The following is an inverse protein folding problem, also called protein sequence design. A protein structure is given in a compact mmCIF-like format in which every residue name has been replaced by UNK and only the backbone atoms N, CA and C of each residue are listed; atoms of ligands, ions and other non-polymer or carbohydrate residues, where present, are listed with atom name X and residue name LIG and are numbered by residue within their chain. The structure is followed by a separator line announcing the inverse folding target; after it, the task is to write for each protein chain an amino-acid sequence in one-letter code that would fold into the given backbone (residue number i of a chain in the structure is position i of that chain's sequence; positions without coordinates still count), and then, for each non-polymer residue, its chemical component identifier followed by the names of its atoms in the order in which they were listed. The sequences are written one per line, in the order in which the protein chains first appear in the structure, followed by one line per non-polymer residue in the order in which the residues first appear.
data_IF_694277687820
#
_entry.id   IF_694277687820
#
_cell.length_a   1.000
_cell.length_b   1.000
_cell.length_c   1.000
_cell.angle_alpha   90.00
_cell.angle_beta   90.00
_cell.angle_gamma   90.00
#
_symmetry.space_group_name_H-M   'P 1'
#
loop_
_entity.id
_entity.type
_entity.pdbx_description
1 polymer ?
#
# COMPACT_ATOMS: atom_id res chain seq x y z
N UNK A 1 -16.93 -22.78 4.95
CA UNK A 1 -16.03 -23.40 4.16
C UNK A 1 -15.25 -22.37 3.11
N UNK A 2 -13.50 -21.75 3.68
CA UNK A 2 -13.40 -20.64 2.68
C UNK A 2 -13.61 -20.93 1.17
N UNK A 3 -13.95 -20.31 0.32
CA UNK A 3 -13.35 -20.05 -0.83
C UNK A 3 -12.98 -18.68 -1.38
N UNK A 4 -12.09 -19.46 -2.50
CA UNK A 4 -11.13 -17.81 -3.58
C UNK A 4 -11.80 -17.62 -4.19
N UNK A 5 -11.92 -16.63 -4.56
CA UNK A 5 -12.42 -16.13 -6.46
C UNK A 5 -11.18 -15.41 -7.11
N UNK A 6 -10.07 -15.86 -7.85
CA UNK A 6 -9.51 -14.79 -8.27
C UNK A 6 -9.98 -13.71 -9.07
N UNK A 7 -9.22 -12.61 -9.24
CA UNK A 7 -9.72 -11.46 -9.97
C UNK A 7 -9.94 -11.53 -11.38
N UNK A 8 -8.99 -12.83 -12.06
CA UNK A 8 -8.52 -13.01 -13.10
C UNK A 8 -7.29 -12.36 -13.84
N UNK A 9 -6.85 -11.60 -13.06
CA UNK A 9 -5.53 -10.69 -13.52
C UNK A 9 -4.38 -11.14 -13.01
N UNK A 10 -3.48 -10.47 -12.92
CA UNK A 10 -2.08 -10.61 -12.19
C UNK A 10 -1.97 -10.49 -10.85
N UNK A 11 -2.69 -10.27 -10.31
CA UNK A 11 -2.93 -10.13 -8.82
C UNK A 11 -4.25 -10.21 -8.16
N UNK A 12 -4.94 -9.86 -6.65
CA UNK A 12 -5.50 -9.73 -6.00
C UNK A 12 -7.19 -11.17 -6.23
N UNK A 13 -7.48 -11.44 -5.01
CA UNK A 13 -8.62 -12.18 -4.72
C UNK A 13 -9.90 -11.64 -4.02
N UNK A 14 -11.07 -12.37 -3.93
CA UNK A 14 -11.90 -12.26 -3.00
C UNK A 14 -12.12 -13.14 -2.73
N UNK A 15 -11.81 -13.69 -0.72
CA UNK A 15 -12.15 -14.78 0.14
C UNK A 15 -13.42 -14.57 0.88
N UNK A 16 -14.31 -15.72 0.52
CA UNK A 16 -15.82 -15.95 1.31
C UNK A 16 -15.81 -16.72 1.61
N UNK A 17 -17.36 -16.66 2.38
CA UNK A 17 -17.65 -18.08 3.96
C UNK A 17 -16.95 -17.67 4.50
N UNK A 18 -16.15 -15.96 5.28
CA UNK A 18 -15.52 -15.84 6.71
C UNK A 18 -16.08 -14.64 6.90
N UNK A 19 -16.20 -14.97 8.11
CA UNK A 19 -16.74 -13.40 8.98
C UNK A 19 -15.36 -13.34 10.00
N UNK A 20 -15.02 -12.33 9.43
CA UNK A 20 -13.67 -11.89 10.80
C UNK A 20 -13.66 -11.19 11.50
N UNK A 21 -15.34 -10.96 12.21
CA UNK A 21 -15.36 -10.45 13.64
C UNK A 21 -15.27 -11.44 14.40
N UNK A 22 -15.52 -12.58 14.39
CA UNK A 22 -15.39 -13.91 15.07
C UNK A 22 -14.07 -14.67 15.28
N UNK A 23 -13.65 -14.94 16.16
CA UNK A 23 -12.71 -15.93 16.29
C UNK A 23 -12.30 -17.39 15.18
N UNK A 24 -10.97 -16.52 14.85
CA UNK A 24 -10.64 -17.67 13.63
C UNK A 24 -9.69 -18.57 14.27
N UNK A 25 -9.66 -19.46 13.87
CA UNK A 25 -8.20 -20.67 14.21
C UNK A 25 -7.16 -20.48 13.64
N UNK A 26 -5.75 -20.88 14.30
CA UNK A 26 -4.46 -20.42 13.54
C UNK A 26 -4.71 -21.28 12.54
N UNK A 27 -4.92 -22.38 12.09
CA UNK A 27 -5.21 -22.91 10.75
C UNK A 27 -6.00 -21.81 9.52
N UNK A 28 -6.83 -21.65 10.19
CA UNK A 28 -7.90 -20.40 8.89
C UNK A 28 -6.89 -19.85 9.29
N UNK A 29 -6.16 -18.69 9.47
CA UNK A 29 -5.53 -17.63 9.85
C UNK A 29 -4.40 -17.84 8.49
N UNK A 30 -3.51 -19.19 8.92
CA UNK A 30 -2.38 -19.90 7.95
C UNK A 30 -3.09 -19.81 6.46
N UNK A 31 -4.56 -20.43 6.64
CA UNK A 31 -5.08 -20.57 5.68
C UNK A 31 -5.12 -19.43 4.06
N UNK A 32 -5.77 -17.99 4.83
CA UNK A 32 -5.96 -16.89 4.48
C UNK A 32 -4.50 -15.99 3.97
N UNK A 33 -3.52 -16.04 4.97
CA UNK A 33 -2.10 -16.22 5.20
C UNK A 33 -1.71 -16.62 3.35
N UNK A 34 -1.76 -18.01 3.26
CA UNK A 34 -1.21 -18.61 1.83
C UNK A 34 -2.09 -17.91 0.63
N UNK A 35 -3.27 -17.81 0.84
CA UNK A 35 -3.85 -17.15 0.08
C UNK A 35 -3.78 -15.56 -0.20
N UNK A 36 -3.44 -14.89 0.90
CA UNK A 36 -2.83 -13.50 0.65
C UNK A 36 -1.26 -13.61 -0.26
N UNK A 37 -0.41 -14.32 0.34
CA UNK A 37 0.98 -14.52 -0.40
C UNK A 37 0.91 -14.97 -1.60
N UNK A 38 -0.40 -16.03 -1.93
CA UNK A 38 -0.57 -16.09 -3.69
C UNK A 38 -0.76 -15.23 -4.59
N UNK A 39 -1.74 -14.23 -3.51
CA UNK A 39 -2.71 -13.20 -4.91
C UNK A 39 -2.26 -11.91 -4.29
N UNK A 40 -1.16 -11.24 -3.31
CA UNK A 40 -1.02 -10.45 -3.40
C UNK A 40 -1.94 -9.29 -2.34
N UNK A 41 -2.96 -8.94 -2.95
CA UNK A 41 -4.09 -8.28 -2.62
C UNK A 41 -5.49 -9.80 -2.21
N UNK A 42 -5.89 -9.47 -1.01
CA UNK A 42 -7.05 -10.02 -0.82
C UNK A 42 -8.24 -9.56 -0.31
N UNK A 43 -9.31 -9.43 -0.43
CA UNK A 43 -10.54 -9.17 -0.05
C UNK A 43 -11.99 -9.66 0.58
N UNK A 44 -12.17 -9.12 1.39
CA UNK A 44 -13.38 -9.60 1.90
C UNK A 44 -14.40 -9.01 1.93
N UNK A 45 -15.46 -8.99 1.34
CA UNK A 45 -16.55 -8.65 1.51
C UNK A 45 -17.91 -8.44 2.83
N UNK A 46 -18.80 -7.69 2.90
CA UNK A 46 -19.53 -7.77 4.18
C UNK A 46 -19.50 -7.68 5.29
N UNK A 47 -18.01 -7.49 5.51
CA UNK A 47 -17.61 -7.60 6.60
C UNK A 47 -18.07 -6.50 7.81
N UNK A 48 -18.63 -6.98 9.11
CA UNK A 48 -19.21 -5.87 10.14
C UNK A 48 -18.33 -6.08 10.92
N UNK A 49 -17.21 -4.90 11.57
CA UNK A 49 -16.19 -4.93 12.22
C UNK A 49 -16.50 -3.52 13.02
N UNK A 50 -16.62 -3.80 14.47
CA UNK A 50 -16.41 -2.43 15.55
C UNK A 50 -14.29 -2.30 15.07
N UNK A 51 -14.25 -1.43 15.66
CA UNK A 51 -12.90 -0.65 16.01
C UNK A 51 -11.93 -1.84 16.23
N UNK A 52 -12.31 -2.25 17.36
CA UNK A 52 -11.46 -3.47 18.18
C UNK A 52 -11.37 -4.76 17.76
N UNK A 53 -12.25 -4.80 16.99
CA UNK A 53 -12.60 -6.49 15.67
C UNK A 53 -11.50 -6.18 14.52
N UNK A 54 -11.53 -5.10 13.97
CA UNK A 54 -10.57 -4.15 13.09
C UNK A 54 -8.73 -4.39 13.68
N UNK A 55 -9.00 -4.13 14.61
CA UNK A 55 -7.62 -3.88 15.60
C UNK A 55 -7.16 -5.92 15.54
N UNK A 56 -7.86 -6.01 16.19
CA UNK A 56 -7.53 -7.24 16.28
C UNK A 56 -7.82 -8.41 15.09
N UNK A 57 -8.31 -8.39 13.97
CA UNK A 57 -7.95 -8.59 12.79
C UNK A 57 -6.66 -8.19 12.27
N UNK A 58 -6.40 -7.41 12.43
CA UNK A 58 -4.50 -6.40 11.76
C UNK A 58 -3.93 -7.56 12.79
N UNK A 59 -4.02 -7.95 14.02
CA UNK A 59 -3.19 -8.63 15.24
C UNK A 59 -2.71 -9.92 14.47
N UNK A 60 -3.59 -10.37 13.91
CA UNK A 60 -3.35 -12.12 13.25
C UNK A 60 -2.87 -12.38 12.01
N UNK A 61 -2.16 -11.18 11.74
CA UNK A 61 -1.28 -11.10 10.60
C UNK A 61 -0.06 -10.26 10.55
N UNK A 62 0.38 -9.51 11.55
CA UNK A 62 1.33 -8.74 11.99
C UNK A 62 1.06 -7.78 13.46
N UNK A 63 2.19 -7.52 13.81
CA UNK A 63 2.13 -6.44 14.63
C UNK A 63 2.29 -5.17 13.76
N UNK A 64 1.67 -4.22 14.64
CA UNK A 64 0.95 -2.82 14.57
C UNK A 64 2.03 -1.93 13.61
N UNK A 65 2.09 -1.62 12.54
CA UNK A 65 3.29 -0.80 11.78
C UNK A 65 3.43 0.39 12.53
N UNK A 66 4.36 1.60 11.77
CA UNK A 66 4.32 2.49 12.18
C UNK A 66 3.37 3.74 11.18
N UNK A 67 2.73 4.60 11.48
CA UNK A 67 2.16 5.57 10.56
C UNK A 67 2.88 6.87 10.93
N UNK A 68 3.78 7.71 10.36
CA UNK A 68 4.30 8.13 11.35
C UNK A 68 3.64 10.03 10.70
N UNK A 69 2.95 9.89 9.87
CA UNK A 69 2.46 10.85 8.85
C UNK A 69 0.87 10.86 9.31
N UNK A 70 0.25 9.94 10.22
CA UNK A 70 -1.09 10.43 9.90
C UNK A 70 -1.48 9.95 11.33
N UNK A 71 -2.43 10.98 12.19
CA UNK A 71 -3.14 10.63 13.11
C UNK A 71 -4.08 9.65 13.28
N UNK A 72 -3.85 8.88 14.58
CA UNK A 72 -5.01 7.96 14.13
C UNK A 72 -5.93 8.06 15.28
N UNK A 73 -7.36 7.43 15.28
CA UNK A 73 -8.03 8.16 16.09
C UNK A 73 -8.17 7.84 17.72
N UNK A 74 -8.52 8.48 18.94
CA UNK A 74 -8.29 9.24 20.13
C UNK A 74 -8.19 7.50 20.90
N UNK A 75 -9.14 6.63 20.62
CA UNK A 75 -9.13 5.80 21.33
C UNK A 75 -8.95 4.29 20.64
N UNK A 76 -8.56 4.82 19.05
CA UNK A 76 -7.70 3.71 18.67
C UNK A 76 -6.61 4.27 17.51
N UNK A 77 -5.12 3.90 18.20
CA UNK A 77 -4.38 5.27 17.66
C UNK A 77 -4.06 4.44 16.51
N UNK A 78 -4.15 3.16 16.50
CA UNK A 78 -3.58 2.64 14.87
C UNK A 78 -4.15 2.24 13.85
N UNK A 79 -5.50 2.92 14.29
CA UNK A 79 -6.35 3.19 12.76
C UNK A 79 -6.65 4.20 12.61
N UNK A 80 -6.32 5.04 11.30
CA UNK A 80 -6.07 6.23 10.45
C UNK A 80 -7.61 6.09 10.05
N UNK A 81 -7.67 7.64 9.60
CA UNK A 81 -9.03 7.44 8.48
C UNK A 81 -8.42 8.02 7.31
N UNK A 82 -8.61 7.56 6.22
CA UNK A 82 -8.52 7.72 4.71
C UNK A 82 -9.39 8.71 4.54
N UNK A 83 -9.68 9.56 4.09
CA UNK A 83 -10.67 10.06 4.44
C UNK A 83 -11.19 11.62 2.74
N UNK A 84 -12.09 11.78 2.63
CA UNK A 84 -12.60 13.16 1.39
C UNK A 84 -14.29 13.19 1.86
N UNK A 85 -13.74 14.44 1.74
CA UNK A 85 -15.16 14.88 2.19
C UNK A 85 -15.93 15.74 0.53
N UNK A 86 -16.87 15.61 0.89
CA UNK A 86 -18.06 15.57 -0.80
C UNK A 86 -17.60 17.30 -1.26
N UNK A 87 -17.46 18.13 0.01
CA UNK A 87 -17.22 19.51 -0.61
C UNK A 87 -15.61 19.80 -0.84
N UNK A 88 -14.82 18.87 -0.23
CA UNK A 88 -13.20 19.05 -0.47
C UNK A 88 -12.20 18.88 -1.54
N UNK A 89 -12.26 20.33 -1.91
CA UNK A 89 -11.10 20.79 -3.09
C UNK A 89 -9.92 20.43 -3.55
N UNK A 90 -9.24 19.75 -1.89
CA UNK A 90 -7.57 19.19 -2.61
C UNK A 90 -7.58 18.59 -3.67
N UNK A 91 -6.38 17.77 -3.76
CA UNK A 91 -5.57 17.35 -5.08
C UNK A 91 -5.98 15.74 -4.26
N UNK A 92 -5.85 14.85 -5.18
CA UNK A 92 -6.52 13.63 -4.34
C UNK A 92 -5.16 12.80 -3.43
N UNK A 93 -5.90 12.00 -2.46
CA UNK A 93 -4.52 11.73 -1.90
C UNK A 93 -4.21 10.68 -2.46
N UNK A 94 -2.97 9.92 -2.18
CA UNK A 94 -2.36 8.89 -2.69
C UNK A 94 -2.55 8.28 -4.09
N UNK A 95 -3.09 9.35 -4.97
CA UNK A 95 -2.89 9.50 -6.73
C UNK A 95 -1.71 9.02 -7.32
N UNK A 96 -0.71 9.03 -6.14
CA UNK A 96 0.58 8.58 -7.23
C UNK A 96 1.22 7.00 -6.55
N UNK A 97 1.83 6.08 -8.01
CA UNK A 97 1.99 4.51 -7.18
C UNK A 97 3.51 5.05 -5.88
N UNK A 98 2.53 4.42 -5.19
CA UNK A 98 3.69 3.88 -3.87
C UNK A 98 3.76 2.74 -3.71
N UNK A 99 4.85 2.57 -2.34
CA UNK A 99 4.32 1.64 -1.23
C UNK A 99 4.46 2.26 0.13
N UNK A 100 3.16 1.59 0.78
CA UNK A 100 3.31 2.02 2.12
C UNK A 100 4.05 2.55 3.12
N UNK A 101 4.86 3.58 3.21
CA UNK A 101 6.06 4.03 4.23
C UNK A 101 7.46 3.25 3.74
N UNK A 102 7.99 3.04 2.71
CA UNK A 102 9.06 2.22 1.63
C UNK A 102 10.31 3.37 2.79
N UNK A 103 10.01 4.78 3.13
CA UNK A 103 11.41 5.28 3.32
C UNK A 103 11.52 5.16 5.29
N UNK A 104 10.71 4.24 5.71
CA UNK A 104 11.22 3.26 7.08
C UNK A 104 12.40 2.56 7.00
N UNK A 105 13.04 2.10 7.83
CA UNK A 105 14.16 1.04 8.20
C UNK A 105 13.38 0.10 8.18
N UNK A 106 11.84 -0.41 9.05
CA UNK A 106 11.27 -1.22 8.74
C UNK A 106 9.77 -1.09 7.96
N UNK A 107 10.07 -0.80 6.79
CA UNK A 107 8.44 -0.55 5.91
C UNK A 107 7.35 -1.78 6.26
N UNK A 108 5.97 -1.33 6.57
CA UNK A 108 5.39 -2.43 7.07
C UNK A 108 5.09 -3.15 5.85
N UNK A 109 4.66 -4.47 6.41
CA UNK A 109 4.75 -5.60 5.59
C UNK A 109 3.34 -6.08 4.68
N UNK A 110 2.44 -5.36 5.92
CA UNK A 110 1.27 -4.96 4.44
C UNK A 110 0.15 -3.95 5.58
N UNK A 111 -0.76 -3.41 4.16
CA UNK A 111 -2.00 -2.65 4.64
C UNK A 111 -3.37 -2.94 4.66
N UNK A 112 -3.99 -3.00 5.88
CA UNK A 112 -5.75 -2.88 5.50
C UNK A 112 -6.18 -1.64 5.54
N UNK A 113 -7.18 -1.86 4.76
CA UNK A 113 -8.13 -0.85 4.57
C UNK A 113 -9.55 -1.22 4.38
N UNK A 114 -10.38 -0.10 5.34
CA UNK A 114 -11.66 -0.90 6.01
C UNK A 114 -12.61 0.04 5.06
N UNK A 115 -13.32 -0.64 4.25
CA UNK A 115 -14.75 0.73 3.35
C UNK A 115 -15.71 1.17 4.05
N UNK A 116 -15.96 1.86 4.90
CA UNK A 116 -16.95 2.67 5.36
C UNK A 116 -18.16 3.36 4.92
N UNK A 117 -17.68 4.30 3.84
CA UNK A 117 -18.20 5.13 3.10
C UNK A 117 -17.63 5.11 1.86
N UNK A 118 -18.35 4.11 0.73
CA UNK A 118 -17.79 4.17 -0.67
C UNK A 118 -18.57 4.98 -1.53
N UNK A 119 -18.59 5.73 -2.40
CA UNK A 119 -18.97 6.74 -3.31
C UNK A 119 -19.52 5.31 -4.38
N UNK A 120 -20.73 5.92 -5.19
CA UNK A 120 -21.16 5.44 -5.77
C UNK A 120 -20.77 5.09 -7.43
N UNK A 121 -19.45 5.98 -7.28
CA UNK A 121 -18.84 5.89 -9.05
C UNK A 121 -17.28 6.24 -8.53
N UNK A 122 -16.12 5.43 -9.13
CA UNK A 122 -15.52 5.99 -9.16
C UNK A 122 -14.20 5.61 -7.59
N UNK A 123 -13.00 5.95 -6.81
CA UNK A 123 -12.47 5.77 -5.96
C UNK A 123 -11.62 4.44 -5.59
N UNK A 124 -11.52 3.92 -7.04
CA UNK A 124 -10.64 2.38 -6.89
C UNK A 124 -9.56 2.93 -6.30
N UNK A 125 -8.90 1.73 -6.22
CA UNK A 125 -7.41 1.68 -5.85
C UNK A 125 -6.96 0.51 -6.87
N UNK A 126 -5.92 0.83 -7.33
CA UNK A 126 -4.69 0.36 -8.89
C UNK A 126 -3.72 -0.40 -7.90
N UNK A 127 -3.19 -1.78 -8.07
CA UNK A 127 -2.23 -2.34 -7.81
C UNK A 127 -1.25 -3.14 -8.46
N UNK A 128 -0.04 -2.73 -8.68
CA UNK A 128 0.59 -3.35 -9.58
C UNK A 128 1.69 -4.18 -9.33
N UNK A 129 1.35 -5.32 -9.31
CA UNK A 129 2.38 -6.42 -9.29
C UNK A 129 3.80 -7.04 -9.23
N UNK A 130 4.74 -6.59 -8.42
CA UNK A 130 6.32 -6.43 -8.42
C UNK A 130 6.90 -7.32 -8.83
N UNK A 131 6.33 -8.54 -8.71
CA UNK A 131 7.30 -10.18 -8.96
C UNK A 131 7.16 -9.77 -10.20
N UNK A 132 5.40 -9.98 -11.67
CA UNK A 132 5.47 -9.94 -12.44
C UNK A 132 6.36 -9.14 -13.28
N UNK A 133 6.24 -7.68 -12.68
CA UNK A 133 7.03 -6.58 -13.06
C UNK A 133 8.73 -7.15 -12.92
N UNK A 134 9.13 -7.39 -12.31
CA UNK A 134 10.47 -8.06 -11.75
C UNK A 134 11.07 -9.28 -13.22
N UNK A 135 9.88 -10.10 -12.89
CA UNK A 135 9.91 -11.24 -13.94
C UNK A 135 10.09 -10.40 -15.67
N UNK A 136 9.33 -9.49 -15.85
CA UNK A 136 9.31 -9.62 -17.38
C UNK A 136 10.27 -8.45 -17.54
N UNK A 137 11.39 -7.74 -16.75
CA UNK A 137 12.44 -7.53 -17.40
C UNK A 137 13.46 -8.39 -17.84
N UNK A 138 14.23 -7.58 -19.09
CA UNK A 138 15.12 -8.44 -19.33
C UNK A 138 16.43 -8.68 -18.78
N UNK A 139 16.95 -9.62 -18.95
CA UNK A 139 18.37 -10.44 -18.02
C UNK A 139 19.18 -9.32 -17.58
N UNK A 140 19.45 -8.66 -18.82
CA UNK A 140 20.72 -7.34 -18.68
C UNK A 140 20.43 -6.30 -17.71
N UNK A 141 18.90 -6.22 -17.77
CA UNK A 141 18.57 -5.40 -16.56
C UNK A 141 18.52 -5.49 -15.54
N UNK A 142 18.26 -7.19 -15.15
CA UNK A 142 17.93 -7.60 -13.76
C UNK A 142 19.48 -7.79 -13.51
N UNK A 143 20.47 -8.13 -13.98
CA UNK A 143 22.12 -7.70 -13.98
C UNK A 143 22.39 -6.60 -13.65
N UNK A 144 21.73 -5.81 -14.11
CA UNK A 144 22.13 -4.34 -13.87
C UNK A 144 21.45 -3.73 -12.54
N UNK A 145 20.37 -4.31 -12.19
CA UNK A 145 19.67 -3.72 -10.66
C UNK A 145 20.35 -4.50 -9.63
N UNK A 146 20.99 -5.72 -9.96
CA UNK A 146 21.52 -6.41 -8.86
C UNK A 146 22.51 -5.69 -8.04
N UNK A 147 21.75 -5.46 -6.57
CA UNK A 147 22.75 -5.13 -5.24
C UNK A 147 22.86 -3.42 -5.60
N UNK A 148 21.98 -2.71 -6.21
CA UNK A 148 21.73 -1.33 -6.42
C UNK A 148 20.62 -0.74 -4.99
N UNK A 149 20.90 -0.25 -4.67
CA UNK A 149 20.32 0.42 -3.30
C UNK A 149 19.42 1.50 -3.74
N UNK A 150 18.09 1.59 -3.32
CA UNK A 150 17.35 3.18 -3.87
C UNK A 150 17.41 3.72 -2.89
N UNK A 151 17.16 4.89 -2.53
CA UNK A 151 17.41 6.20 -1.81
C UNK A 151 15.92 6.51 -1.53
N UNK A 152 15.37 6.25 -0.68
CA UNK A 152 14.06 6.74 0.27
C UNK A 152 13.98 7.86 0.82
N UNK A 153 12.73 8.67 0.78
CA UNK A 153 12.05 9.56 1.52
C UNK A 153 11.29 9.78 1.77
N UNK A 154 10.42 10.38 2.67
CA UNK A 154 9.50 11.05 2.65
C UNK A 154 8.86 12.46 2.10
N UNK A 155 10.49 12.93 1.84
CA UNK A 155 9.92 14.29 1.67
C UNK A 155 9.40 14.76 0.55
N UNK A 156 9.24 14.00 -0.11
CA UNK A 156 7.86 14.73 -1.33
C UNK A 156 6.37 15.37 -1.07
N UNK A 157 6.00 13.92 -0.39
CA UNK A 157 4.98 14.22 0.52
C UNK A 157 4.49 15.27 1.69
N UNK A 158 5.51 14.37 2.66
CA UNK A 158 5.33 14.79 4.27
C UNK A 158 6.58 16.25 4.51
N UNK A 159 7.23 16.03 3.98
CA UNK A 159 8.33 17.63 4.30
C UNK A 159 7.24 19.28 4.53
N UNK A 160 7.48 20.08 5.23
CA UNK A 160 7.27 21.45 5.42
C UNK A 160 6.57 21.43 3.72
N UNK A 161 7.34 21.68 2.73
CA UNK A 161 7.34 22.04 1.19
C UNK A 161 7.06 21.00 0.63
N UNK A 162 6.71 19.89 0.75
CA UNK A 162 6.09 18.49 0.63
C UNK A 162 4.46 18.75 0.47
N UNK A 163 4.15 17.71 -1.02
CA UNK A 163 2.46 17.85 -1.08
C UNK A 163 1.68 17.76 -0.16
N UNK A 164 1.76 17.24 1.07
CA UNK A 164 0.89 17.13 2.31
C UNK A 164 1.21 18.26 3.41
N UNK A 165 2.46 19.47 2.89
CA UNK A 165 3.12 20.35 3.72
C UNK A 165 1.66 21.42 4.58
N UNK A 166 2.73 22.43 4.51
CA UNK A 166 1.98 23.50 5.11
C UNK A 166 1.11 23.91 4.16
N UNK A 167 1.41 24.05 2.60
CA UNK A 167 0.48 24.21 1.62
C UNK A 167 -1.12 23.81 1.70
N UNK A 168 -1.16 22.57 2.12
CA UNK A 168 -1.98 21.30 1.98
C UNK A 168 -3.58 21.55 2.69
N UNK A 169 -4.08 22.98 2.55
CA UNK A 169 -5.03 23.44 3.05
C UNK A 169 -6.55 22.97 2.62
N UNK A 170 -7.59 22.69 4.01
CA UNK A 170 -8.50 22.46 3.52
C UNK A 170 -8.98 20.53 3.23
N UNK A 171 -7.75 19.91 3.56
CA UNK A 171 -7.61 18.59 3.50
C UNK A 171 -8.24 17.94 4.70
N UNK A 172 -9.63 16.82 4.31
CA UNK A 172 -10.19 16.53 5.74
C UNK A 172 -9.36 15.20 6.29
N UNK A 173 -8.72 14.83 5.86
CA UNK A 173 -7.52 13.86 6.61
C UNK A 173 -6.72 14.50 7.59
N UNK A 174 -6.06 13.56 8.66
CA UNK A 174 -5.61 14.51 9.38
C UNK A 174 -3.94 13.62 9.06
N UNK A 175 -3.41 14.48 8.80
CA UNK A 175 -1.69 14.61 7.92
C UNK A 175 -0.76 15.42 8.84
N UNK A 176 -0.25 14.77 9.04
CA UNK A 176 1.29 15.70 9.96
C UNK A 176 2.03 15.45 9.43
N UNK A 177 3.04 16.97 8.97
CA UNK A 177 4.16 17.12 8.04
C UNK A 177 5.38 17.41 8.99
N UNK A 178 6.03 17.04 9.15
CA UNK A 178 7.65 17.35 9.87
C UNK A 178 9.17 17.37 8.85
N UNK A 179 10.06 17.83 9.31
CA UNK A 179 10.97 17.99 8.98
C UNK A 179 11.85 16.78 8.92
N UNK A 180 11.69 15.96 9.97
CA UNK A 180 11.95 14.51 9.92
C UNK A 180 11.87 13.49 8.56
N UNK A 181 10.59 13.91 7.68
CA UNK A 181 10.38 13.61 6.17
C UNK A 181 11.48 14.08 5.33
N UNK A 182 12.70 14.22 5.80
CA UNK A 182 13.87 14.81 4.76
C UNK A 182 14.87 13.57 5.30
N UNK A 183 14.66 13.02 5.77
CA UNK A 183 15.42 11.65 5.94
C UNK A 183 15.54 10.92 5.26
N UNK A 184 16.28 9.91 5.15
CA UNK A 184 16.79 8.88 4.04
C UNK A 184 16.75 7.16 4.13
N UNK A 185 16.53 6.46 3.70
CA UNK A 185 16.55 5.10 4.00
C UNK A 185 17.01 4.55 2.83
N UNK A 186 17.89 3.69 2.76
CA UNK A 186 18.24 2.73 1.35
C UNK A 186 17.63 1.39 1.64
N UNK A 187 17.01 0.60 0.76
CA UNK A 187 16.75 -0.40 0.50
C UNK A 187 17.29 -0.96 -1.18
N UNK A 188 17.38 -2.15 -1.16
CA UNK A 188 17.81 -3.05 -2.44
C UNK A 188 16.68 -2.54 -3.35
N UNK A 189 16.43 -2.23 -4.51
CA UNK A 189 15.32 -2.32 -6.10
C UNK A 189 15.07 -3.38 -6.06
N UNK A 190 16.09 -4.65 -5.66
CA UNK A 190 15.29 -5.78 -5.86
C UNK A 190 15.31 -6.60 -4.48
N UNK A 191 14.27 -7.22 -3.74
CA UNK A 191 14.16 -7.36 -2.65
C UNK A 191 13.91 -8.65 -3.39
N UNK A 192 14.56 -10.05 -2.02
CA UNK A 192 13.67 -11.30 -2.49
C UNK A 192 12.70 -11.16 -0.66
N UNK A 193 11.30 -11.39 -1.24
CA UNK A 193 10.23 -11.22 -0.37
C UNK A 193 10.67 -12.58 0.59
N UNK A 194 10.35 -12.44 1.89
CA UNK A 194 11.04 -13.02 2.79
C UNK A 194 10.01 -14.54 3.51
N UNK A 195 9.30 -14.53 2.80
CA UNK A 195 8.06 -15.34 3.13
C UNK A 195 7.84 -16.50 1.55
N UNK A 196 8.18 -15.79 0.44
CA UNK A 196 8.04 -16.34 -0.72
C UNK A 196 9.14 -16.96 -1.47
N UNK A 197 10.12 -16.10 -0.70
CA UNK A 197 11.58 -16.18 -2.00
C UNK A 197 11.59 -16.07 -3.25
N UNK A 198 10.62 -15.14 -3.68
CA UNK A 198 10.71 -14.46 -4.61
C UNK A 198 10.77 -13.23 -5.16
N UNK A 199 12.03 -12.64 -6.22
CA UNK A 199 12.02 -11.36 -5.95
C UNK A 199 11.60 -10.50 -6.73
N UNK A 200 11.03 -9.05 -6.31
CA UNK A 200 10.13 -8.06 -6.06
C UNK A 200 11.34 -6.56 -6.49
N UNK A 201 10.47 -6.09 -7.51
CA UNK A 201 11.41 -4.19 -7.62
C UNK A 201 10.50 -3.88 -5.78
N UNK A 202 11.34 -3.14 -5.60
CA UNK A 202 10.89 -1.95 -4.03
C UNK A 202 11.30 -1.10 -4.37
N UNK A 203 10.74 -0.25 -5.08
CA UNK A 203 11.01 1.41 -5.81
C UNK A 203 9.54 1.97 -6.05
N UNK A 204 9.27 3.29 -5.87
CA UNK A 204 8.06 4.07 -6.15
C UNK A 204 8.47 5.26 -6.70
N UNK A 205 7.47 6.44 -7.10
CA UNK A 205 7.66 7.61 -7.65
C UNK A 205 7.35 8.25 -5.85
N UNK A 206 6.38 7.81 -5.56
CA UNK A 206 5.97 8.31 -4.08
C UNK A 206 7.24 8.74 -3.24
N UNK A 207 8.28 7.57 -3.08
CA UNK A 207 9.42 7.87 -2.07
C UNK A 207 10.80 7.55 -2.70
N UNK A 208 11.21 6.79 -3.75
CA UNK A 208 12.52 6.73 -4.27
C UNK A 208 12.79 7.72 -4.66
N UNK A 209 14.01 8.61 -4.09
CA UNK A 209 14.46 9.58 -4.86
C UNK A 209 15.80 9.27 -5.43
N UNK A 210 16.58 8.24 -5.52
CA UNK A 210 17.60 8.26 -6.10
C UNK A 210 18.07 7.20 -6.12
N UNK A 211 19.54 6.57 -6.64
CA UNK A 211 20.32 5.18 -6.18
C UNK A 211 21.23 5.86 -5.75
N UNK A 212 21.77 4.60 -4.69
CA UNK A 212 23.27 4.99 -4.10
C UNK A 212 23.97 4.85 -4.73
N UNK A 213 25.22 5.97 -4.78
CA UNK A 213 26.82 5.30 -5.95
C UNK A 213 26.28 5.81 -7.16
N UNK A 214 25.25 6.21 -7.46
CA UNK A 214 25.13 6.72 -9.11
C UNK A 214 24.94 8.05 -9.22
N UNK A 215 25.27 8.63 -10.28
CA UNK A 215 24.81 9.86 -10.89
C UNK A 215 23.62 10.46 -11.13
N UNK A 216 23.02 11.74 -10.64
CA UNK A 216 21.76 11.71 -10.27
C UNK A 216 21.04 11.48 -11.63
N UNK A 217 21.63 12.18 -12.58
CA UNK A 217 21.29 11.74 -13.95
C UNK A 217 20.68 10.57 -14.74
N UNK A 218 21.90 9.77 -14.57
CA UNK A 218 21.79 8.15 -14.69
C UNK A 218 20.65 7.73 -14.00
N UNK A 219 20.79 7.72 -12.67
CA UNK A 219 19.81 7.51 -11.48
C UNK A 219 18.54 7.25 -11.99
N UNK A 220 18.29 8.86 -11.73
CA UNK A 220 16.43 9.93 -12.35
C UNK A 220 16.86 8.34 -13.42
N UNK A 221 17.38 8.80 -14.81
CA UNK A 221 16.74 7.88 -16.09
C UNK A 221 16.27 6.08 -15.63
N UNK A 222 17.05 5.45 -14.71
CA UNK A 222 16.86 4.49 -14.77
C UNK A 222 15.51 4.66 -13.84
N UNK A 223 15.44 5.02 -13.15
CA UNK A 223 14.22 4.97 -11.99
C UNK A 223 13.20 5.84 -12.98
N UNK A 224 13.07 6.32 -14.03
CA UNK A 224 12.22 6.84 -14.88
C UNK A 224 11.72 5.82 -15.65
N UNK A 225 12.47 4.91 -16.16
CA UNK A 225 12.23 3.65 -16.50
C UNK A 225 11.59 2.82 -16.20
N UNK A 226 11.87 2.53 -14.75
CA UNK A 226 11.69 1.20 -13.80
C UNK A 226 10.14 1.38 -13.42
N UNK A 227 9.83 2.98 -13.10
CA UNK A 227 8.88 3.77 -12.93
C UNK A 227 7.42 3.34 -13.82
N UNK A 228 7.68 3.76 -15.11
CA UNK A 228 7.24 3.19 -16.43
C UNK A 228 6.69 1.72 -16.82
N UNK A 229 7.62 1.04 -16.14
CA UNK A 229 8.17 -0.62 -16.74
C UNK A 229 6.79 -0.98 -15.64
N UNK A 230 7.03 -0.98 -14.44
CA UNK A 230 6.43 -1.74 -13.05
C UNK A 230 4.85 -1.03 -12.95
N UNK A 231 4.52 -0.01 -13.80
CA UNK A 231 3.13 0.63 -13.99
C UNK A 231 2.14 -0.16 -15.15
N UNK A 232 3.05 -0.91 -15.88
CA UNK A 232 2.40 -0.74 -17.15
C UNK A 232 1.09 -1.44 -17.23
N UNK A 233 -0.08 -1.74 -17.79
CA UNK A 233 -1.37 -2.21 -17.71
C UNK A 233 -1.55 -3.84 -17.00
N UNK A 234 -0.11 -4.22 -17.81
CA UNK A 234 -0.33 -6.38 -18.00
C UNK A 234 -0.21 -6.27 -16.53
N UNK A 235 0.68 -5.37 -15.10
CA UNK A 235 1.02 -5.49 -14.07
C UNK A 235 -0.05 -5.15 -13.15
N UNK A 236 -1.02 -4.28 -13.38
CA UNK A 236 -2.39 -3.75 -12.74
C UNK A 236 -3.57 -4.41 -12.63
N UNK A 237 -3.98 -4.54 -11.73
CA UNK A 237 -5.04 -4.85 -10.94
C UNK A 237 -5.74 -3.71 -10.46
N UNK A 238 -7.06 -3.43 -10.70
CA UNK A 238 -8.03 -2.82 -10.57
C UNK A 238 -9.40 -3.13 -9.36
N UNK A 239 -8.95 -2.76 -8.06
CA UNK A 239 -10.11 -3.08 -7.21
C UNK A 239 -10.72 -1.91 -6.40
N UNK A 240 -11.84 -2.62 -7.13
CA UNK A 240 -13.50 -1.53 -6.86
C UNK A 240 -14.18 -2.26 -5.60
N UNK A 241 -14.33 -0.87 -4.02
CA UNK A 241 -14.82 -0.77 -3.23
C UNK A 241 -16.21 -1.31 -3.54
N UNK A 242 -16.67 -1.85 -1.97
CA UNK A 242 -17.44 -2.02 -1.53
C UNK A 242 -17.93 -1.46 0.43
N UNK A 243 -18.96 -0.50 0.35
CA UNK A 243 -19.06 -0.97 1.92
C UNK A 243 -18.81 -1.75 2.68
N UNK A 244 -18.39 -1.85 3.96
CA UNK A 244 -17.94 -3.02 5.08
C UNK A 244 -16.88 -4.01 4.23
N UNK A 245 -16.24 -4.25 3.07
CA UNK A 245 -15.28 -4.44 2.28
C UNK A 245 -13.87 -4.20 3.25
N UNK A 246 -13.18 -5.24 3.81
CA UNK A 246 -11.95 -5.36 4.33
C UNK A 246 -10.99 -5.46 3.12
N UNK A 247 -10.03 -5.18 2.97
CA UNK A 247 -9.14 -5.43 1.86
C UNK A 247 -7.71 -5.42 2.65
N UNK A 248 -6.25 -5.98 1.86
CA UNK A 248 -5.40 -6.24 2.70
C UNK A 248 -4.13 -6.68 1.73
N UNK A 249 -3.03 -6.03 1.84
CA UNK A 249 -2.39 -6.03 0.75
C UNK A 249 -0.60 -5.95 1.19
N UNK A 250 -0.02 -6.66 0.29
CA UNK A 250 1.12 -6.96 0.48
C UNK A 250 2.21 -5.98 -0.40
N UNK A 251 2.60 -5.01 1.03
CA UNK A 251 3.61 -3.92 0.48
C UNK A 251 4.77 -4.55 -0.22
N UNK A 252 5.00 -5.21 0.12
CA UNK A 252 6.52 -5.72 0.09
C UNK A 252 6.57 -6.68 -1.62
N UNK A 253 5.24 -6.77 -2.25
CA UNK A 253 5.29 -7.45 -3.30
C UNK A 253 4.24 -6.57 -4.26
N UNK A 254 3.39 -5.37 -3.84
CA UNK A 254 2.81 -4.59 -4.84
C UNK A 254 3.36 -2.86 -4.62
N UNK A 255 3.13 -1.87 -5.14
CA UNK A 255 2.87 -1.05 -5.42
C UNK A 255 1.16 -0.60 -5.62
N UNK A 256 0.94 0.70 -5.16
CA UNK A 256 -0.64 0.64 -5.11
C UNK A 256 -1.10 2.16 -5.42
N UNK A 257 -1.93 2.67 -6.14
CA UNK A 257 -2.70 4.10 -6.37
C UNK A 257 -3.66 4.13 -6.13
N UNK A 258 -4.50 5.47 -5.66
CA UNK A 258 -6.19 5.71 -5.37
C UNK A 258 -6.71 6.70 -6.65
N UNK A 259 -7.73 6.75 -6.58
CA UNK A 259 -8.08 6.66 -7.97
C UNK A 259 -8.98 7.69 -7.42
N UNK A 260 -9.22 9.06 -8.73
CA UNK A 260 -10.50 9.95 -8.62
C UNK A 260 -11.98 9.20 -9.32
N UNK A 261 -12.86 10.13 -9.60
CA UNK A 261 -13.92 9.79 -10.15
C UNK A 261 -14.95 10.65 -9.39
N UNK A 262 -15.01 10.43 -8.04
CA UNK A 262 -15.90 10.77 -6.63
C UNK A 262 -15.85 12.00 -6.77
N UNK A 263 -15.82 12.94 -7.12
CA UNK A 263 -16.16 14.40 -6.93
C UNK A 263 -17.59 14.82 -6.74
N UNK A 264 -17.80 15.73 -5.32
CA UNK A 264 -19.18 15.77 -5.11
C UNK A 264 -19.64 14.60 -4.23
N UNK A 265 -18.97 13.50 -3.92
CA UNK A 265 -19.34 12.54 -2.61
C UNK A 265 -18.53 12.34 -2.43
N UNK A 266 -18.45 11.18 -0.42
CA UNK A 266 -17.93 11.45 0.69
C UNK A 266 -17.29 10.74 0.63
N UNK A 267 -16.17 9.61 0.47
CA UNK A 267 -15.66 8.85 0.95
C UNK A 267 -14.89 8.49 2.08
N UNK A 268 -14.78 7.46 3.04
CA UNK A 268 -14.08 6.86 3.97
C UNK A 268 -13.95 5.70 4.29
N UNK A 269 -12.58 5.80 4.45
CA UNK A 269 -11.69 4.41 4.47
C UNK A 269 -11.19 4.28 5.87
N UNK A 270 -10.94 2.90 6.68
CA UNK A 270 -10.21 3.10 7.90
C UNK A 270 -8.87 2.31 7.65
N UNK A 271 -7.92 2.73 7.95
CA UNK A 271 -6.22 2.29 7.64
C UNK A 271 -5.91 1.60 9.11
N UNK A 272 -4.83 0.13 8.83
CA UNK A 272 -3.92 -0.12 9.54
C UNK A 272 -3.13 -0.68 9.03
N UNK A 273 -1.99 -0.79 9.25
CA UNK A 273 -0.61 -0.97 8.59
C UNK A 273 -0.02 -1.88 9.73
N UNK A 274 0.85 -2.77 9.27
CA UNK A 274 0.77 -4.58 10.26
C UNK A 274 2.93 -4.48 9.43
N UNK A 275 3.53 -4.80 10.34
CA UNK A 275 4.88 -5.45 10.24
C UNK A 275 4.44 -6.86 10.25
N UNK A 276 5.45 -7.59 10.04
CA UNK A 276 5.82 -9.20 9.74
C UNK A 276 5.78 -9.56 11.64
N UNK A 277 5.41 -10.81 11.86
CA UNK A 277 5.55 -10.76 13.39
C UNK A 277 6.83 -11.41 13.11
N UNK A 278 7.73 -11.14 14.42
CA UNK A 278 9.26 -11.37 14.98
C UNK A 278 9.03 -12.85 15.25
#
# INVERSE_FOLDING_TARGET
MISVEPSGGVCGATIHGIDLSTDLSPATVAEIRSIWLEHLVVAFADQQLSLDQFEQVALRFGEFGQDPYFKGLADHPHVAEVKREADEQTPLFAEGWHSDWSFLSTPPSGTLLYGRIIPPMGGDTLYANQYAAYEALEDDMKAKLNGLQGIHSARRGYSKAGQYGEKDVGRSMSIVYSDDALATQNHPLVQLHPETGRPALFLCPGYTIGIEGMDDTEGQELLLFLYKHQAKEEFVYRHHWAENMLTMWDNRAVIHAATGGYQGHRRLLQRITITSHA
#
